data_IF_760810211184
#
_entry.id   IF_760810211184
#
_cell.length_a   1.000
_cell.length_b   1.000
_cell.length_c   1.000
_cell.angle_alpha   90.00
_cell.angle_beta   90.00
_cell.angle_gamma   90.00
#
_symmetry.space_group_name_H-M   'P 1'
#
loop_
_entity.id
_entity.type
_entity.pdbx_description
1 polymer ?
#
# COMPACT_ATOMS: atom_id res chain seq x y z
N UNK A 1 4.86 9.29 10.74
CA UNK A 1 5.37 8.57 9.38
C UNK A 1 4.19 9.01 8.63
N UNK A 2 3.51 8.63 8.77
CA UNK A 2 2.49 9.29 7.70
C UNK A 2 2.66 10.36 7.10
N UNK A 3 1.65 11.66 7.89
CA UNK A 3 1.58 13.00 7.36
C UNK A 3 2.87 13.35 6.77
N UNK A 4 3.92 13.57 7.98
CA UNK A 4 5.36 13.92 7.31
C UNK A 4 5.79 12.98 6.38
N UNK A 5 5.89 11.59 6.65
CA UNK A 5 6.87 10.80 5.62
C UNK A 5 6.27 10.84 4.59
N UNK A 6 5.48 10.76 3.96
CA UNK A 6 4.79 10.15 3.15
C UNK A 6 4.68 11.15 2.13
N UNK A 7 4.71 12.49 2.66
CA UNK A 7 4.89 13.85 2.01
C UNK A 7 5.87 14.28 1.53
N UNK A 8 7.11 13.64 2.21
CA UNK A 8 8.14 14.37 2.42
C UNK A 8 8.92 13.16 0.85
N UNK A 9 8.44 11.89 0.89
CA UNK A 9 8.69 10.86 -0.12
C UNK A 9 8.09 11.19 -1.05
N UNK A 10 6.89 11.50 -1.75
CA UNK A 10 6.01 12.24 -2.57
C UNK A 10 7.16 13.28 -3.50
N UNK A 11 7.19 14.49 -2.25
CA UNK A 11 8.35 15.77 -3.06
C UNK A 11 9.84 15.48 -3.33
N UNK A 12 10.40 14.19 -2.20
CA UNK A 12 11.66 13.83 -2.72
C UNK A 12 11.85 12.70 -4.48
N UNK A 13 10.89 12.45 -4.82
CA UNK A 13 10.56 11.09 -5.33
C UNK A 13 10.20 12.04 -6.59
N UNK A 14 9.47 13.14 -6.17
CA UNK A 14 9.29 14.21 -7.41
C UNK A 14 10.27 15.20 -7.78
N UNK A 15 10.93 15.41 -7.03
CA UNK A 15 12.65 16.26 -7.24
C UNK A 15 13.30 15.07 -7.68
N UNK A 16 13.77 13.97 -7.54
CA UNK A 16 14.38 13.14 -8.12
C UNK A 16 13.96 13.28 -10.09
N UNK A 17 12.94 12.82 -9.66
CA UNK A 17 12.25 12.45 -11.06
C UNK A 17 12.25 13.82 -12.13
N UNK A 18 12.21 14.56 -11.46
CA UNK A 18 12.03 16.36 -12.78
C UNK A 18 13.88 16.32 -12.75
N UNK A 19 14.67 16.08 -11.99
CA UNK A 19 16.10 16.07 -11.68
C UNK A 19 16.55 15.08 -13.21
N UNK A 20 16.65 13.38 -12.93
CA UNK A 20 16.64 12.88 -13.70
C UNK A 20 16.13 12.95 -15.39
N UNK A 21 14.83 12.58 -15.43
CA UNK A 21 13.96 12.82 -16.55
C UNK A 21 13.71 14.13 -17.18
N UNK A 22 13.93 14.89 -18.11
CA UNK A 22 14.58 15.79 -18.76
C UNK A 22 12.75 15.66 -19.67
N UNK A 23 12.54 14.37 -20.37
CA UNK A 23 11.09 14.34 -21.31
C UNK A 23 10.10 14.19 -20.67
N UNK A 24 10.02 14.73 -19.33
CA UNK A 24 8.57 14.25 -18.86
C UNK A 24 8.14 15.60 -17.82
N UNK A 25 6.74 15.96 -17.99
CA UNK A 25 6.33 17.04 -17.18
C UNK A 25 6.79 17.12 -15.93
N UNK A 26 6.34 18.47 -15.09
CA UNK A 26 6.75 18.53 -13.75
C UNK A 26 5.37 18.06 -13.13
N UNK A 27 4.55 17.81 -13.76
CA UNK A 27 3.25 17.22 -13.25
C UNK A 27 3.44 15.41 -13.13
N UNK A 28 3.90 15.66 -14.22
CA UNK A 28 4.78 14.10 -14.50
C UNK A 28 5.37 13.30 -13.56
N UNK A 29 6.18 14.48 -13.17
CA UNK A 29 7.45 13.77 -11.97
C UNK A 29 6.97 13.73 -10.74
N UNK A 30 5.79 14.49 -10.46
CA UNK A 30 4.83 15.15 -9.08
C UNK A 30 4.05 13.69 -9.17
N UNK A 31 3.32 12.92 -10.28
CA UNK A 31 2.19 11.64 -10.32
C UNK A 31 3.38 10.60 -10.07
N UNK A 32 5.07 10.10 -10.76
CA UNK A 32 5.60 9.46 -10.44
C UNK A 32 5.95 9.28 -8.40
N UNK A 33 6.28 10.75 -8.20
CA UNK A 33 6.64 10.38 -7.08
C UNK A 33 5.09 10.11 -6.02
N UNK A 34 3.74 10.00 -6.50
CA UNK A 34 2.59 9.94 -5.78
C UNK A 34 2.97 8.22 -6.11
N UNK A 35 2.91 7.31 -7.30
CA UNK A 35 2.99 6.19 -7.83
C UNK A 35 3.70 5.54 -7.27
N UNK A 36 4.96 5.67 -6.49
CA UNK A 36 6.26 5.21 -5.87
C UNK A 36 6.03 5.86 -4.69
N UNK A 37 4.98 6.35 -3.99
CA UNK A 37 5.09 6.88 -2.45
C UNK A 37 4.34 5.46 -1.62
N UNK A 38 3.10 4.45 -1.93
CA UNK A 38 2.76 3.57 -0.95
C UNK A 38 3.78 2.49 -0.90
N UNK A 39 3.48 2.09 -0.15
CA UNK A 39 4.38 0.56 0.72
C UNK A 39 3.22 -0.48 0.55
N UNK A 40 3.89 -1.71 -0.06
CA UNK A 40 3.34 -3.03 0.26
C UNK A 40 3.99 -4.05 1.27
N UNK A 41 2.87 -4.03 2.12
CA UNK A 41 3.50 -4.93 3.43
C UNK A 41 3.14 -6.63 2.93
N UNK A 42 2.61 -7.09 1.89
CA UNK A 42 2.80 -8.53 1.73
C UNK A 42 4.35 -8.87 1.06
N UNK A 43 4.99 -7.60 0.40
CA UNK A 43 6.31 -7.69 0.56
C UNK A 43 6.99 -8.00 1.40
N UNK A 44 7.13 -7.21 2.51
CA UNK A 44 7.48 -6.86 3.83
C UNK A 44 7.04 -8.45 4.88
N UNK A 45 6.20 -9.32 4.48
CA UNK A 45 5.62 -9.87 5.71
C UNK A 45 6.46 -11.04 6.23
N UNK A 46 7.42 -11.30 5.62
CA UNK A 46 8.87 -12.25 5.84
C UNK A 46 9.06 -11.82 7.20
N UNK A 47 9.79 -10.52 6.91
CA UNK A 47 10.00 -9.40 7.89
C UNK A 47 8.86 -8.99 9.52
N UNK A 48 7.58 -9.16 8.66
CA UNK A 48 6.91 -9.05 10.57
C UNK A 48 6.73 -10.08 11.21
N UNK A 49 6.81 -11.27 10.24
CA UNK A 49 7.13 -13.00 10.67
C UNK A 49 7.77 -12.90 11.84
N UNK A 50 9.47 -12.45 11.35
CA UNK A 50 10.23 -12.24 12.49
C UNK A 50 10.08 -11.89 13.81
N UNK A 51 9.65 -12.88 14.95
CA UNK A 51 9.42 -12.60 16.09
C UNK A 51 10.72 -11.76 16.70
N UNK A 52 12.20 -11.89 16.49
CA UNK A 52 13.15 -10.73 16.91
C UNK A 52 13.12 -9.35 16.43
N UNK A 53 12.47 -9.26 15.63
CA UNK A 53 11.75 -7.92 15.42
C UNK A 53 10.63 -7.12 16.52
N UNK A 54 10.85 -6.34 17.46
CA UNK A 54 9.60 -5.89 18.22
C UNK A 54 9.04 -5.65 17.66
N UNK A 55 7.25 -6.09 18.52
CA UNK A 55 5.92 -5.99 17.87
C UNK A 55 5.67 -4.85 17.91
N UNK A 56 5.99 -3.14 18.54
CA UNK A 56 5.73 -2.42 18.08
C UNK A 56 5.89 -2.16 16.86
N UNK A 57 7.20 -2.52 15.94
CA UNK A 57 7.99 -2.03 14.77
C UNK A 57 7.09 -2.91 13.89
N UNK A 58 7.02 -4.22 13.92
CA UNK A 58 6.46 -4.45 13.39
C UNK A 58 4.31 -4.39 12.63
N UNK A 59 4.34 -4.01 13.82
CA UNK A 59 2.78 -3.11 14.05
C UNK A 59 2.56 -2.08 13.38
N UNK A 60 3.81 -1.54 13.48
CA UNK A 60 4.17 0.43 12.90
C UNK A 60 4.33 -0.20 11.04
N UNK A 61 5.08 -0.78 10.77
CA UNK A 61 4.99 -1.34 9.40
C UNK A 61 3.71 -1.63 8.97
N UNK A 62 2.65 -2.57 9.37
CA UNK A 62 1.54 -2.94 9.24
C UNK A 62 0.92 -1.25 8.54
N UNK A 63 -0.18 -0.65 9.97
CA UNK A 63 -0.26 0.47 9.89
C UNK A 63 0.20 1.22 8.71
N UNK A 64 1.74 1.44 8.86
CA UNK A 64 2.32 2.33 7.72
C UNK A 64 1.30 2.10 6.38
N UNK A 65 1.55 1.19 6.24
CA UNK A 65 1.41 0.27 4.66
C UNK A 65 -0.01 0.26 3.87
N UNK A 66 -0.93 -0.16 5.33
CA UNK A 66 -2.56 -0.20 5.39
C UNK A 66 -3.19 1.46 5.29
N UNK A 67 -2.52 2.75 5.81
CA UNK A 67 -2.98 3.92 5.95
C UNK A 67 -2.51 4.66 4.34
N UNK A 68 -0.88 4.01 3.94
CA UNK A 68 -0.66 4.90 2.82
C UNK A 68 -1.39 4.46 1.80
N UNK A 69 -1.86 3.64 1.57
CA UNK A 69 -2.42 2.50 0.45
C UNK A 69 -3.81 3.81 -0.23
N UNK A 70 -4.50 3.93 1.50
CA UNK A 70 -5.88 4.30 1.61
C UNK A 70 -5.57 6.58 0.88
N UNK A 71 -4.29 7.08 1.92
CA UNK A 71 -4.20 7.77 1.68
C UNK A 71 -3.53 8.56 0.53
N UNK A 72 -3.08 7.89 -0.37
CA UNK A 72 -2.39 8.50 -1.82
C UNK A 72 -3.48 8.55 -2.43
N UNK A 73 -4.68 7.69 -2.25
CA UNK A 73 -5.26 7.77 -3.39
C UNK A 73 -6.33 9.04 -3.61
N UNK A 74 -6.54 9.80 -2.97
CA UNK A 74 -7.05 11.42 -3.20
C UNK A 74 -5.68 12.25 -4.00
N UNK A 75 -4.39 12.30 -3.25
CA UNK A 75 -3.58 12.89 -3.54
C UNK A 75 -3.61 12.59 -5.21
N UNK A 76 -3.39 11.48 -5.48
CA UNK A 76 -3.08 10.88 -6.77
C UNK A 76 -4.37 11.35 -7.81
N UNK A 77 -5.14 11.36 -7.30
CA UNK A 77 -7.01 11.70 -8.30
C UNK A 77 -6.34 13.32 -8.76
N UNK A 78 -6.22 13.76 -7.55
CA UNK A 78 -6.33 15.24 -7.85
C UNK A 78 -5.25 15.86 -8.90
N UNK A 79 -3.52 14.93 -8.84
CA UNK A 79 -2.69 15.52 -10.01
C UNK A 79 -3.56 14.31 -11.25
N UNK A 80 -3.96 13.30 -11.33
CA UNK A 80 -4.49 13.19 -12.74
C UNK A 80 -5.48 14.12 -13.27
N UNK A 81 -6.50 14.51 -12.55
CA UNK A 81 -7.73 15.21 -12.94
C UNK A 81 -7.04 17.09 -12.74
N UNK A 82 -5.72 16.91 -12.88
CA UNK A 82 -4.72 18.58 -13.04
C UNK A 82 -4.42 18.54 -14.27
N UNK A 83 -3.69 16.97 -14.00
CA UNK A 83 -3.12 16.65 -16.24
C UNK A 83 -3.86 16.60 -17.14
N UNK A 84 -5.42 15.90 -16.64
CA UNK A 84 -6.40 15.75 -17.49
C UNK A 84 -6.94 17.20 -18.24
N UNK A 85 -6.66 18.59 -17.10
CA UNK A 85 -7.52 19.37 -17.18
C UNK A 85 -6.21 20.32 -18.16
N UNK A 86 -4.67 20.31 -18.06
CA UNK A 86 -3.82 21.07 -18.81
C UNK A 86 -3.93 20.16 -20.15
N UNK A 87 -4.23 18.82 -19.92
CA UNK A 87 -4.09 18.15 -21.51
C UNK A 87 -4.99 18.83 -22.75
N UNK A 88 -6.55 18.81 -22.08
CA UNK A 88 -7.61 18.75 -22.50
C UNK A 88 -8.32 20.82 -22.71
N UNK A 89 -7.13 21.27 -22.22
CA UNK A 89 -7.06 22.96 -22.17
C UNK A 89 -8.21 23.34 -21.62
N UNK A 90 -8.50 22.90 -20.04
CA UNK A 90 -10.09 22.97 -19.38
C UNK A 90 -9.30 24.45 -18.96
N UNK A 91 -10.75 25.00 -18.09
CA UNK A 91 -10.38 26.20 -16.79
C UNK A 91 -9.42 25.04 -16.02
N UNK A 92 -8.64 26.06 -15.28
CA UNK A 92 -7.71 25.36 -14.44
C UNK A 92 -8.75 25.55 -12.68
N UNK A 93 -9.55 26.23 -12.79
CA UNK A 93 -10.58 25.64 -11.63
C UNK A 93 -11.21 24.47 -12.01
N UNK A 94 -11.35 23.83 -12.26
CA UNK A 94 -12.23 22.40 -13.36
C UNK A 94 -11.56 21.02 -12.41
N UNK A 95 -10.50 21.17 -12.58
CA UNK A 95 -9.32 19.68 -11.75
C UNK A 95 -10.05 20.09 -10.40
N UNK A 96 -10.08 20.79 -9.69
CA UNK A 96 -10.67 20.77 -8.19
C UNK A 96 -12.09 19.98 -8.04
N UNK A 97 -12.88 20.37 -8.84
CA UNK A 97 -14.32 19.97 -9.14
C UNK A 97 -14.91 18.30 -9.24
N UNK A 98 -13.49 18.29 -10.31
CA UNK A 98 -13.53 16.29 -10.73
C UNK A 98 -12.90 15.65 -9.73
N UNK A 99 -12.23 16.02 -8.81
CA UNK A 99 -11.26 15.61 -7.84
C UNK A 99 -12.26 15.42 -6.97
N UNK A 100 -13.06 16.29 -6.22
CA UNK A 100 -13.74 16.66 -5.09
C UNK A 100 -15.18 15.84 -5.22
N UNK A 101 -15.59 15.68 -6.79
CA UNK A 101 -16.69 14.93 -7.27
C UNK A 101 -16.33 13.22 -7.20
N UNK A 102 -14.99 12.88 -7.34
CA UNK A 102 -14.48 11.35 -7.61
C UNK A 102 -14.37 11.28 -6.23
N UNK A 103 -14.18 11.63 -5.28
CA UNK A 103 -13.64 11.62 -3.90
C UNK A 103 -14.85 11.87 -2.80
N UNK A 104 -15.46 12.70 -2.98
CA UNK A 104 -16.90 12.90 -2.54
C UNK A 104 -17.83 11.51 -2.57
N UNK A 105 -17.94 11.12 -3.90
CA UNK A 105 -18.85 10.19 -4.11
C UNK A 105 -18.18 8.68 -3.94
N UNK A 106 -16.76 8.69 -3.80
CA UNK A 106 -15.93 7.17 -3.59
C UNK A 106 -16.45 7.18 -1.99
N UNK A 107 -15.87 8.20 -1.22
CA UNK A 107 -16.40 8.47 0.46
C UNK A 107 -17.56 8.00 0.83
N UNK A 108 -18.45 8.77 -0.10
CA UNK A 108 -20.73 8.83 0.64
C UNK A 108 -20.62 7.30 -0.10
N UNK A 109 -20.32 6.68 -1.19
CA UNK A 109 -20.61 5.53 -1.86
C UNK A 109 -20.14 4.28 -1.11
N UNK A 110 -18.65 5.02 -0.53
CA UNK A 110 -17.74 3.85 0.50
C UNK A 110 -19.05 3.75 1.84
N UNK A 111 -19.05 4.66 2.43
CA UNK A 111 -19.70 5.06 4.02
C UNK A 111 -21.20 4.03 3.55
N UNK A 112 -22.11 4.06 2.59
CA UNK A 112 -23.21 3.81 2.84
C UNK A 112 -23.39 2.01 2.91
N UNK A 113 -22.87 2.01 1.64
CA UNK A 113 -22.04 0.31 1.32
C UNK A 113 -21.47 -0.64 2.20
N UNK A 114 -20.44 -0.15 2.95
CA UNK A 114 -20.35 -0.36 4.09
C UNK A 114 -20.81 -0.95 5.40
N UNK A 115 -21.91 0.34 5.87
CA UNK A 115 -22.82 0.22 6.91
C UNK A 115 -23.43 -0.41 6.53
N UNK A 116 -24.37 -0.59 5.59
CA UNK A 116 -25.54 -1.95 4.86
C UNK A 116 -25.39 -2.87 5.08
N UNK A 117 -23.75 -3.00 4.49
CA UNK A 117 -23.26 -4.51 4.51
C UNK A 117 -22.83 -5.31 5.35
N UNK A 118 -22.35 -4.45 6.50
CA UNK A 118 -21.97 -4.85 7.93
C UNK A 118 -23.38 -5.12 8.52
N UNK A 119 -24.33 -4.20 8.35
CA UNK A 119 -25.61 -4.55 8.87
C UNK A 119 -26.39 -5.73 8.39
N UNK A 120 -26.18 -6.28 6.80
CA UNK A 120 -27.15 -6.99 6.44
C UNK A 120 -26.15 -8.28 7.05
N UNK A 121 -24.87 -8.36 6.89
CA UNK A 121 -24.01 -9.50 7.53
C UNK A 121 -24.56 -9.54 9.17
N UNK A 122 -24.25 -9.03 9.81
CA UNK A 122 -24.98 -8.97 11.11
C UNK A 122 -26.06 -10.05 11.28
N UNK A 123 -27.59 -8.98 10.72
CA UNK A 123 -28.27 -9.61 10.80
C UNK A 123 -28.24 -11.23 10.23
N UNK A 124 -27.72 -11.29 9.16
CA UNK A 124 -27.52 -12.80 8.52
C UNK A 124 -27.21 -13.75 9.09
N UNK A 125 -26.29 -13.28 10.09
CA UNK A 125 -25.49 -14.37 10.72
C UNK A 125 -25.82 -14.39 12.25
N UNK A 126 -26.89 -13.12 13.05
CA UNK A 126 -27.48 -13.84 14.05
C UNK A 126 -28.85 -14.58 13.72
N UNK A 127 -29.20 -14.81 12.51
CA UNK A 127 -30.46 -15.13 12.23
C UNK A 127 -29.80 -16.84 11.46
N UNK A 128 -28.68 -17.50 12.10
CA UNK A 128 -28.20 -18.78 11.70
C UNK A 128 -28.60 -19.16 10.02
N UNK A 129 -28.54 -18.09 8.90
CA UNK A 129 -28.45 -17.72 7.47
C UNK A 129 -27.26 -18.10 6.74
N UNK A 130 -26.01 -18.25 7.54
CA UNK A 130 -24.53 -17.99 6.56
C UNK A 130 -24.03 -18.95 7.15
N UNK A 131 -23.58 -19.64 6.09
CA UNK A 131 -22.69 -21.01 6.12
C UNK A 131 -21.21 -20.38 6.14
N UNK A 132 -20.02 -20.99 6.75
CA UNK A 132 -18.91 -20.69 6.87
C UNK A 132 -18.04 -19.75 5.57
N UNK A 133 -18.82 -20.77 4.41
CA UNK A 133 -17.90 -20.21 3.05
C UNK A 133 -18.81 -18.85 2.80
N UNK A 134 -20.02 -17.96 2.93
CA UNK A 134 -20.59 -16.78 2.63
C UNK A 134 -20.40 -16.05 3.67
N UNK A 135 -20.16 -16.28 4.99
CA UNK A 135 -19.52 -15.25 5.26
C UNK A 135 -18.40 -14.60 5.52
N UNK A 136 -17.22 -15.61 5.07
CA UNK A 136 -15.99 -15.44 4.54
C UNK A 136 -15.78 -14.86 3.28
N UNK A 137 -16.95 -14.94 2.08
CA UNK A 137 -16.67 -14.26 1.04
C UNK A 137 -17.07 -12.56 0.60
N UNK A 138 -17.67 -12.13 1.91
CA UNK A 138 -18.48 -11.02 2.23
C UNK A 138 -17.40 -9.71 1.52
N UNK A 139 -16.35 -9.67 2.48
CA UNK A 139 -15.26 -8.89 1.91
C UNK A 139 -14.93 -8.14 0.68
N UNK A 140 -14.65 -9.55 -0.41
CA UNK A 140 -14.67 -9.48 -1.78
C UNK A 140 -16.09 -9.06 -2.67
N UNK A 141 -17.28 -9.33 -1.93
CA UNK A 141 -18.39 -8.85 -2.55
C UNK A 141 -18.47 -7.22 -2.26
N UNK A 142 -18.34 -7.28 -1.27
CA UNK A 142 -18.17 -5.75 -0.72
C UNK A 142 -16.92 -4.80 -1.10
N UNK A 143 -15.71 -5.06 -1.33
CA UNK A 143 -15.31 -4.38 -2.42
C UNK A 143 -15.88 -4.09 -3.76
N UNK A 144 -16.03 -5.12 -4.84
CA UNK A 144 -16.81 -5.84 -5.97
C UNK A 144 -17.74 -4.27 -6.28
N UNK A 145 -18.85 -4.57 -5.12
CA UNK A 145 -19.83 -3.55 -4.86
C UNK A 145 -19.66 -2.17 -5.00
N UNK A 146 -18.58 -2.14 -4.49
CA UNK A 146 -18.46 -0.81 -3.95
C UNK A 146 -17.58 0.17 -5.02
N UNK A 147 -16.93 -1.03 -5.29
CA UNK A 147 -16.27 -0.46 -6.93
C UNK A 147 -16.99 0.14 -7.80
N UNK A 148 -18.24 -0.65 -8.13
CA UNK A 148 -18.61 -0.82 -9.50
C UNK A 148 -20.23 0.39 -8.86
N UNK A 149 -20.60 0.40 -7.88
CA UNK A 149 -21.59 1.50 -7.69
C UNK A 149 -20.93 3.01 -7.33
N UNK A 150 -19.64 3.35 -7.14
CA UNK A 150 -18.90 4.22 -7.29
C UNK A 150 -18.49 4.92 -8.14
N UNK A 151 -17.94 3.58 -9.09
CA UNK A 151 -17.44 4.27 -10.61
C UNK A 151 -18.83 4.59 -11.89
N UNK A 152 -19.66 3.70 -11.10
CA UNK A 152 -21.13 3.98 -11.93
C UNK A 152 -21.89 5.35 -11.28
N UNK A 153 -21.44 5.82 -10.75
CA UNK A 153 -21.81 7.42 -10.28
C UNK A 153 -20.60 8.23 -10.26
N UNK A 154 -19.89 8.03 -11.05
CA UNK A 154 -18.68 8.76 -11.12
C UNK A 154 -17.73 9.42 -9.68
N UNK A 155 -17.61 8.79 -8.62
CA UNK A 155 -17.31 8.49 -7.86
C UNK A 155 -15.72 7.19 -7.92
N UNK A 156 -14.66 7.83 -7.32
CA UNK A 156 -13.54 6.50 -7.19
C UNK A 156 -14.06 5.38 -6.58
N UNK A 157 -13.95 4.25 -7.28
CA UNK A 157 -13.92 2.93 -6.87
C UNK A 157 -13.23 2.30 -5.68
N UNK A 158 -11.92 3.07 -5.85
CA UNK A 158 -10.70 1.96 -4.44
C UNK A 158 -10.81 2.97 -3.28
N UNK A 159 -11.35 4.46 -3.35
CA UNK A 159 -11.72 5.34 -2.18
C UNK A 159 -13.19 4.24 -1.77
N UNK A 160 -14.10 4.18 -2.66
CA UNK A 160 -15.18 3.45 -2.03
C UNK A 160 -15.03 2.30 -1.27
N UNK A 161 -13.94 1.09 -2.03
CA UNK A 161 -13.89 0.32 -1.13
C UNK A 161 -12.97 -0.07 -0.26
N UNK A 162 -11.84 1.02 0.31
CA UNK A 162 -11.59 1.10 1.13
C UNK A 162 -12.55 1.75 2.13
N UNK A 163 -13.27 2.82 2.08
CA UNK A 163 -13.98 3.31 2.80
C UNK A 163 -14.60 2.27 3.48
N UNK A 164 -15.13 1.19 2.69
CA UNK A 164 -16.51 0.66 2.81
C UNK A 164 -16.22 -0.44 3.70
N UNK A 165 -14.73 -0.80 3.52
CA UNK A 165 -13.97 -1.92 4.63
C UNK A 165 -13.48 -1.31 5.94
N UNK A 166 -13.31 -0.26 5.91
CA UNK A 166 -13.50 0.78 7.67
C UNK A 166 -14.73 1.09 8.65
N UNK A 167 -15.93 1.09 7.07
CA UNK A 167 -17.28 1.31 7.60
C UNK A 167 -17.61 0.12 8.09
N UNK A 168 -17.65 -0.97 8.04
CA UNK A 168 -18.21 -2.53 7.98
C UNK A 168 -17.72 -2.52 9.86
N UNK A 169 -16.28 -1.41 10.20
CA UNK A 169 -15.85 -2.07 11.73
C UNK A 169 -16.97 -1.25 13.10
N UNK A 170 -17.77 -0.55 12.48
CA UNK A 170 -18.99 0.21 12.99
C UNK A 170 -19.47 -0.42 13.58
N UNK A 171 -20.23 -2.00 12.80
CA UNK A 171 -20.97 -2.97 13.18
C UNK A 171 -20.39 -3.72 14.25
N UNK A 172 -20.77 -4.24 15.45
CA UNK A 172 -20.34 -5.45 16.28
C UNK A 172 -20.73 -6.36 15.27
N UNK A 173 -19.82 -7.27 14.40
CA UNK A 173 -19.92 -8.71 14.18
C UNK A 173 -19.92 -9.81 15.13
N UNK A 174 -20.42 -10.39 15.74
CA UNK A 174 -20.33 -11.52 16.52
C UNK A 174 -19.42 -12.20 16.06
N UNK A 175 -18.67 -12.36 15.36
CA UNK A 175 -17.70 -13.35 14.82
C UNK A 175 -16.09 -12.49 14.79
N UNK A 176 -15.26 -13.39 15.26
CA UNK A 176 -13.74 -12.64 15.48
C UNK A 176 -13.74 -11.90 13.99
N UNK A 177 -12.76 -10.58 13.91
CA UNK A 177 -11.93 -10.69 13.35
C UNK A 177 -11.21 -11.52 11.73
N UNK A 178 -10.54 -12.35 12.84
CA UNK A 178 -9.75 -13.42 12.16
C UNK A 178 -10.20 -13.91 11.51
N UNK A 179 -11.99 -14.55 12.26
CA UNK A 179 -12.64 -15.74 11.25
C UNK A 179 -12.84 -15.23 8.91
N UNK A 180 -13.21 -14.31 9.49
CA UNK A 180 -14.24 -13.24 8.82
C UNK A 180 -12.90 -12.41 7.39
N UNK A 181 -11.29 -12.51 8.33
CA UNK A 181 -10.68 -11.60 7.17
C UNK A 181 -9.69 -12.72 6.30
N UNK A 182 -9.82 -14.14 6.97
CA UNK A 182 -8.86 -15.18 6.70
C UNK A 182 -8.69 -15.49 5.16
N UNK A 183 -10.19 -15.60 4.89
CA UNK A 183 -10.09 -16.29 3.00
C UNK A 183 -9.87 -14.71 2.40
N UNK A 184 -10.41 -13.93 2.47
CA UNK A 184 -10.35 -12.51 1.45
C UNK A 184 -9.02 -12.08 2.09
N UNK A 185 -8.16 -12.34 2.98
CA UNK A 185 -6.21 -11.92 2.70
C UNK A 185 -6.15 -13.37 1.90
N UNK A 186 -6.22 -14.60 1.87
CA UNK A 186 -5.53 -15.15 1.49
C UNK A 186 -6.16 -15.47 -0.50
N UNK A 187 -6.97 -14.85 -0.71
CA UNK A 187 -7.93 -14.31 -2.29
C UNK A 187 -6.62 -13.29 -2.42
N UNK A 188 -7.00 -12.48 -1.58
CA UNK A 188 -5.87 -10.87 -2.07
C UNK A 188 -4.41 -11.39 -2.29
N UNK A 189 -3.79 -12.17 -1.62
CA UNK A 189 -2.42 -12.67 -1.72
C UNK A 189 -2.28 -13.58 -3.42
N UNK A 190 -3.39 -13.71 -3.57
CA UNK A 190 -3.08 -15.05 -4.79
C UNK A 190 -3.33 -13.92 -6.01
N UNK A 191 -4.46 -12.88 -5.64
CA UNK A 191 -4.42 -12.07 -6.65
C UNK A 191 -3.11 -11.05 -7.06
N UNK A 192 -2.65 -10.87 -5.82
CA UNK A 192 -0.94 -10.00 -6.08
C UNK A 192 -0.12 -10.89 -6.49
N UNK A 193 0.13 -12.04 -5.92
CA UNK A 193 1.18 -13.01 -6.67
C UNK A 193 0.83 -13.41 -8.28
N UNK A 194 -0.67 -13.01 -8.80
CA UNK A 194 -0.76 -13.08 -10.18
C UNK A 194 -0.50 -12.19 -10.80
N UNK A 195 -0.51 -10.65 -10.46
CA UNK A 195 -0.21 -9.16 -10.97
C UNK A 195 1.44 -9.62 -10.85
N UNK A 196 2.05 -10.06 -9.89
CA UNK A 196 3.07 -9.52 -9.68
C UNK A 196 3.91 -10.40 -10.95
N UNK A 197 3.61 -11.84 -11.38
CA UNK A 197 3.88 -13.07 -12.08
C UNK A 197 3.83 -12.52 -13.34
N UNK A 198 2.52 -11.40 -13.69
CA UNK A 198 2.07 -11.14 -15.29
C UNK A 198 3.54 -10.04 -15.20
N UNK A 199 3.44 -9.21 -14.27
CA UNK A 199 4.53 -8.16 -14.18
C UNK A 199 6.07 -8.97 -14.63
N UNK A 200 6.10 -9.72 -13.77
CA UNK A 200 7.61 -10.24 -14.32
C UNK A 200 7.73 -10.93 -15.69
N UNK A 201 6.92 -11.40 -16.32
CA UNK A 201 6.78 -11.79 -17.29
C UNK A 201 7.28 -10.78 -18.62
N UNK A 202 6.19 -9.91 -18.30
CA UNK A 202 5.93 -8.78 -18.79
C UNK A 202 7.37 -7.93 -19.01
N UNK A 203 7.63 -7.67 -17.91
CA UNK A 203 9.33 -7.05 -17.76
C UNK A 203 10.35 -7.45 -18.05
N UNK A 204 10.29 -8.41 -19.01
CA UNK A 204 11.15 -9.00 -20.03
C UNK A 204 11.62 -8.14 -21.20
N UNK A 205 10.37 -7.95 -22.09
CA UNK A 205 10.32 -6.95 -22.97
C UNK A 205 11.05 -5.24 -22.79
N UNK A 206 10.48 -5.31 -21.64
CA UNK A 206 10.89 -3.74 -21.22
C UNK A 206 12.21 -3.41 -20.52
N UNK A 207 13.29 -4.89 -20.29
CA UNK A 207 14.35 -4.78 -19.75
C UNK A 207 15.27 -3.91 -20.60
N UNK A 208 15.11 -4.05 -22.51
CA UNK A 208 15.89 -3.35 -22.82
C UNK A 208 16.28 -1.57 -23.17
N UNK A 209 15.17 -1.26 -22.35
CA UNK A 209 14.31 -0.01 -22.54
C UNK A 209 14.96 0.39 -21.34
N UNK A 210 15.32 0.02 -20.40
CA UNK A 210 16.05 0.36 -19.47
C UNK A 210 17.24 1.01 -19.05
N UNK A 211 17.16 2.51 -18.82
CA UNK A 211 18.46 3.16 -19.49
C UNK A 211 19.13 3.68 -17.59
N UNK A 212 20.52 3.94 -17.67
CA UNK A 212 20.97 4.13 -16.25
C UNK A 212 19.72 5.83 -16.05
N UNK A 213 19.31 6.11 -16.07
CA UNK A 213 18.85 7.46 -15.20
C UNK A 213 17.51 6.45 -14.58
N UNK A 214 16.24 5.39 -15.63
CA UNK A 214 15.54 4.92 -14.61
C UNK A 214 16.37 3.76 -13.69
N UNK A 215 17.10 3.21 -14.04
CA UNK A 215 18.18 2.31 -12.85
C UNK A 215 18.27 3.40 -11.84
N UNK A 216 18.90 4.40 -11.93
CA UNK A 216 19.19 5.44 -10.56
C UNK A 216 18.20 5.88 -9.94
N UNK A 217 17.22 5.98 -10.93
CA UNK A 217 15.94 6.65 -10.08
C UNK A 217 15.24 5.78 -9.26
N UNK A 218 15.08 4.36 -9.80
CA UNK A 218 15.04 3.25 -9.10
C UNK A 218 15.36 3.02 -7.82
N UNK A 219 17.01 3.16 -8.05
CA UNK A 219 17.57 2.51 -6.57
C UNK A 219 17.69 3.48 -5.76
N UNK A 220 17.56 4.97 -6.08
CA UNK A 220 17.16 6.35 -4.87
C UNK A 220 16.00 6.22 -4.53
N UNK A 221 14.72 6.00 -5.44
CA UNK A 221 13.31 5.60 -4.87
C UNK A 221 13.12 4.64 -3.88
N UNK A 222 14.28 3.58 -3.61
CA UNK A 222 13.99 2.56 -2.39
C UNK A 222 14.71 3.00 -1.18
N UNK A 223 16.04 3.54 -1.68
CA UNK A 223 16.84 4.16 -0.54
C UNK A 223 16.72 5.45 -0.34
N UNK A 224 16.98 6.86 -1.02
CA UNK A 224 17.14 7.85 -0.18
C UNK A 224 15.73 8.65 -0.06
N UNK A 225 15.01 8.38 -1.31
CA UNK A 225 13.43 9.20 -0.87
C UNK A 225 12.86 8.45 -0.08
N UNK A 226 12.81 6.84 -0.02
CA UNK A 226 12.38 5.97 1.30
C UNK A 226 12.53 6.58 2.60
N UNK A 227 13.83 6.17 2.35
CA UNK A 227 14.36 5.75 4.07
C UNK A 227 14.70 7.35 4.85
N UNK A 228 15.23 8.52 4.24
CA UNK A 228 15.27 9.26 4.48
C UNK A 228 13.92 10.46 5.40
N UNK A 229 13.07 10.26 4.32
CA UNK A 229 11.60 11.37 4.91
C UNK A 229 11.05 10.06 6.22
N UNK A 230 11.51 8.78 6.29
CA UNK A 230 10.61 7.92 7.10
C UNK A 230 11.56 8.25 8.51
N UNK A 231 12.76 8.21 8.37
CA UNK A 231 13.60 8.79 9.31
C UNK A 231 13.76 9.81 9.91
N UNK A 232 13.75 11.30 8.96
CA UNK A 232 12.96 12.10 9.72
C UNK A 232 11.67 12.31 10.19
N UNK A 233 10.59 11.87 10.09
CA UNK A 233 9.54 11.62 10.48
C UNK A 233 9.43 10.92 12.09
N UNK A 234 10.26 10.38 12.17
CA UNK A 234 10.47 9.59 13.34
C UNK A 234 11.09 10.06 14.54
N UNK A 235 11.95 11.39 13.97
CA UNK A 235 12.87 11.72 14.72
C UNK A 235 12.19 12.55 16.46
N UNK A 236 10.56 12.46 16.32
CA UNK A 236 10.10 13.19 17.77
C UNK A 236 9.96 11.70 18.64
N UNK A 237 9.70 10.56 17.86
CA UNK A 237 9.42 9.60 18.46
C UNK A 237 10.09 8.70 19.74
N UNK A 238 11.99 9.60 19.88
CA UNK A 238 12.96 8.85 20.62
C UNK A 238 13.18 7.57 19.79
N UNK A 239 13.06 7.17 19.07
CA UNK A 239 13.64 5.35 18.62
C UNK A 239 15.13 6.11 18.02
N UNK A 240 15.70 5.05 17.80
CA UNK A 240 16.92 4.88 17.70
C UNK A 240 17.41 5.23 16.16
N UNK A 241 17.73 5.93 15.27
CA UNK A 241 18.12 6.14 14.03
C UNK A 241 18.74 5.16 13.32
N UNK A 242 18.69 4.08 13.98
CA UNK A 242 18.74 3.08 12.89
C UNK A 242 17.52 2.32 12.80
N UNK A 243 16.91 1.69 13.53
CA UNK A 243 15.01 1.81 14.01
C UNK A 243 14.35 2.55 12.40
N UNK A 244 14.89 3.99 12.56
CA UNK A 244 14.13 4.84 11.10
C UNK A 244 14.64 4.26 10.42
N UNK A 245 15.87 3.88 9.84
CA UNK A 245 16.58 3.09 8.75
C UNK A 245 15.97 2.19 8.25
N UNK A 246 15.99 1.30 9.24
CA UNK A 246 15.08 -0.01 9.20
C UNK A 246 13.47 -0.07 8.49
N UNK A 247 13.10 0.56 9.25
CA UNK A 247 11.47 1.25 8.79
C UNK A 247 11.46 1.53 7.88
N UNK A 248 12.58 2.06 7.11
CA UNK A 248 12.47 3.40 5.72
C UNK A 248 12.67 2.11 4.72
N UNK A 249 14.03 1.04 5.38
CA UNK A 249 14.27 0.21 4.24
C UNK A 249 12.97 -0.95 4.12
N UNK A 250 12.01 -1.17 5.28
CA UNK A 250 11.10 -1.80 4.81
C UNK A 250 10.02 -1.71 4.54
N UNK A 251 9.77 -0.56 3.69
CA UNK A 251 8.14 -0.15 2.90
C UNK A 251 9.11 -0.59 1.47
N UNK A 252 8.97 -1.73 0.69
CA UNK A 252 8.78 -1.95 0.04
C UNK A 252 8.00 -1.63 -1.31
N UNK A 253 8.40 -1.46 -2.87
CA UNK A 253 6.79 -0.96 -3.45
C UNK A 253 6.35 -2.53 -4.26
N UNK A 254 5.29 -2.55 -4.30
CA UNK A 254 4.83 -3.28 -5.10
C UNK A 254 3.66 -3.11 -5.71
N UNK A 255 2.38 -4.32 -5.78
CA UNK A 255 1.10 -3.90 -5.93
C UNK A 255 0.36 -2.33 -6.45
N UNK A 256 0.20 -1.51 -4.84
CA UNK A 256 -0.55 -0.26 -4.98
C UNK A 256 0.13 0.69 -6.07
N UNK A 257 1.92 0.60 -6.74
CA UNK A 257 2.44 1.46 -7.56
C UNK A 257 2.00 0.87 -8.90
N UNK A 258 1.61 -0.64 -9.00
CA UNK A 258 1.67 -1.21 -10.32
C UNK A 258 0.09 -0.59 -10.45
N UNK A 259 -1.16 -0.64 -10.01
CA UNK A 259 -2.27 -0.36 -10.19
C UNK A 259 -2.34 1.04 -10.58
N UNK A 260 -1.42 2.03 -9.57
CA UNK A 260 -1.52 3.77 -9.93
C UNK A 260 -1.00 3.71 -11.15
N UNK A 261 -0.14 2.66 -11.31
CA UNK A 261 0.61 3.41 -12.86
C UNK A 261 -0.34 2.83 -14.25
N UNK A 262 -1.02 1.60 -13.86
CA UNK A 262 -1.96 1.37 -14.95
C UNK A 262 -3.17 2.06 -15.32
N UNK A 263 -3.58 2.97 -13.78
CA UNK A 263 -4.53 4.12 -14.14
C UNK A 263 -4.04 5.22 -14.52
N UNK A 264 -2.61 5.30 -14.29
CA UNK A 264 -1.94 6.39 -15.33
C UNK A 264 -2.37 6.50 -16.81
N UNK A 265 -1.35 5.07 -17.21
CA UNK A 265 -1.88 4.97 -18.30
C UNK A 265 -3.29 5.04 -19.09
N UNK A 266 -3.97 4.85 -18.26
CA UNK A 266 -5.36 4.45 -19.10
C UNK A 266 -6.11 5.71 -19.13
N UNK A 267 -6.03 6.67 -17.96
CA UNK A 267 -6.34 7.93 -18.15
C UNK A 267 -5.91 9.71 -18.99
N UNK A 268 -4.47 9.08 -18.91
CA UNK A 268 -3.59 10.25 -19.07
C UNK A 268 -3.22 9.33 -20.54
N UNK A 269 -3.60 10.42 -22.17
CA UNK A 269 -3.31 10.04 -22.97
C UNK A 269 -2.11 10.78 -23.03
N UNK A 270 -0.87 10.25 -24.17
CA UNK A 270 0.58 10.41 -24.13
C UNK A 270 1.46 9.74 -23.09
N UNK A 271 0.91 9.20 -21.92
CA UNK A 271 1.87 8.51 -21.09
C UNK A 271 1.24 6.85 -21.35
N UNK A 272 2.45 6.26 -21.53
CA UNK A 272 2.52 4.72 -21.85
C UNK A 272 3.45 3.87 -20.95
N UNK A 273 3.27 2.61 -20.87
CA UNK A 273 3.65 1.23 -20.15
C UNK A 273 5.16 1.46 -20.26
N UNK A 274 5.77 1.88 -21.80
CA UNK A 274 7.01 1.64 -22.41
C UNK A 274 7.98 3.09 -22.37
N UNK A 275 7.18 3.99 -21.90
CA UNK A 275 7.52 5.14 -21.66
C UNK A 275 8.19 5.57 -20.18
N UNK A 276 8.80 6.69 -19.60
CA UNK A 276 9.80 6.66 -18.70
C UNK A 276 8.74 6.36 -17.25
N UNK A 277 7.96 6.88 -17.12
CA UNK A 277 6.98 6.91 -15.60
C UNK A 277 7.21 5.25 -15.90
N UNK A 278 6.32 4.66 -16.84
CA UNK A 278 6.02 2.95 -17.02
C UNK A 278 7.51 2.39 -16.67
N UNK A 279 8.25 2.27 -17.18
CA UNK A 279 9.61 2.04 -17.18
C UNK A 279 10.44 2.24 -15.29
N UNK A 280 10.34 3.22 -14.93
CA UNK A 280 10.44 3.69 -13.81
C UNK A 280 10.11 2.99 -12.57
N UNK A 281 8.56 2.90 -12.46
CA UNK A 281 7.56 2.25 -11.86
C UNK A 281 8.15 0.95 -11.95
N UNK A 282 7.83 0.12 -13.43
CA UNK A 282 8.24 -1.73 -13.57
C UNK A 282 9.49 -1.93 -12.66
N UNK A 283 10.37 -0.50 -13.06
CA UNK A 283 12.35 -1.03 -12.45
C UNK A 283 12.39 -1.11 -11.29
N UNK A 284 11.57 -0.18 -10.76
CA UNK A 284 11.47 0.39 -9.14
C UNK A 284 10.90 -1.23 -8.15
N UNK A 285 9.48 -1.48 -8.70
CA UNK A 285 8.90 -2.71 -8.12
C UNK A 285 9.99 -4.01 -8.47
N UNK A 286 10.76 -4.17 -9.68
CA UNK A 286 11.23 -5.80 -9.85
C UNK A 286 12.37 -5.17 -8.62
N UNK A 287 13.43 -4.31 -8.68
CA UNK A 287 14.60 -4.18 -8.00
C UNK A 287 13.70 -4.28 -6.30
N UNK A 288 12.79 -3.73 -6.03
CA UNK A 288 11.82 -3.94 -4.80
C UNK A 288 11.85 -5.05 -4.24
N UNK A 289 10.74 -5.91 -5.12
CA UNK A 289 10.79 -7.49 -4.91
C UNK A 289 11.91 -8.69 -4.88
N UNK A 290 12.76 -8.16 -5.36
CA UNK A 290 14.48 -8.96 -5.12
C UNK A 290 14.83 -8.20 -3.89
N UNK A 291 15.40 -7.07 -3.93
CA UNK A 291 16.40 -6.49 -2.73
C UNK A 291 15.65 -6.84 -2.01
N UNK A 292 13.83 -6.33 -1.32
CA UNK A 292 13.55 -6.25 -0.07
C UNK A 292 13.34 -8.32 0.18
N UNK A 293 13.41 -9.10 -0.74
CA UNK A 293 13.22 -10.48 -0.45
C UNK A 293 14.43 -10.88 0.05
N UNK A 294 15.59 -10.74 -0.77
CA UNK A 294 16.76 -11.46 -0.79
C UNK A 294 17.55 -10.72 1.05
N UNK A 295 16.90 -9.27 1.36
CA UNK A 295 17.61 -8.92 2.54
C UNK A 295 16.43 -8.86 3.83
N UNK A 296 15.33 -9.37 3.60
CA UNK A 296 14.23 -10.14 4.64
C UNK A 296 15.37 -10.61 5.84
N UNK A 297 15.79 -11.45 5.76
CA UNK A 297 16.05 -12.24 6.99
C UNK A 297 17.52 -11.60 7.72
N UNK A 298 18.73 -11.23 6.41
CA UNK A 298 19.97 -10.46 6.97
C UNK A 298 19.72 -9.19 7.32
N UNK A 299 19.15 -8.40 7.03
CA UNK A 299 18.68 -7.53 7.83
C UNK A 299 17.49 -7.43 8.91
N UNK A 300 16.91 -8.17 9.02
CA UNK A 300 16.00 -8.36 10.31
C UNK A 300 17.21 -8.98 11.39
N UNK A 301 18.18 -9.72 10.84
CA UNK A 301 19.23 -10.12 12.19
C UNK A 301 20.12 -8.92 12.79
N UNK A 302 20.45 -8.71 11.36
CA UNK A 302 20.91 -7.51 12.14
C UNK A 302 20.30 -6.23 13.07
N UNK A 303 19.30 -6.34 12.52
CA UNK A 303 18.33 -5.26 13.55
C UNK A 303 17.74 -5.69 14.86
N UNK A 304 18.01 -7.14 14.84
CA UNK A 304 17.63 -7.82 16.11
C UNK A 304 18.74 -7.60 17.22
N UNK A 305 20.29 -7.77 16.48
CA UNK A 305 21.43 -7.47 17.48
C UNK A 305 21.48 -5.74 17.90
N UNK A 306 21.02 -4.49 17.21
CA UNK A 306 21.11 -3.61 17.66
C UNK A 306 20.16 -3.55 18.80
N UNK A 307 18.60 -3.77 18.69
CA UNK A 307 17.70 -3.44 19.91
C UNK A 307 18.54 -4.61 20.60
N UNK A 308 18.95 -5.70 20.59
CA UNK A 308 19.88 -6.37 21.82
C UNK A 308 20.46 -5.50 22.56
N UNK A 309 21.31 -4.84 22.16
CA UNK A 309 22.09 -3.93 22.59
C UNK A 309 21.64 -2.26 23.48
N UNK A 310 19.81 -2.21 23.04
CA UNK A 310 19.52 -0.82 23.69
C UNK A 310 19.43 -1.29 24.80
N UNK A 311 19.10 -0.08 26.14
CA UNK A 311 18.62 -0.54 27.58
C UNK A 311 17.43 -0.94 27.51
N UNK A 312 17.01 -1.90 28.48
CA UNK A 312 15.97 -2.37 28.76
C UNK A 312 14.19 -1.05 28.38
N UNK A 313 14.67 0.04 28.86
CA UNK A 313 14.04 1.49 28.92
C UNK A 313 13.38 1.55 27.67
N UNK A 314 14.41 1.16 26.40
CA UNK A 314 14.53 2.06 24.93
C UNK A 314 12.77 1.96 24.48
N UNK A 315 12.43 3.24 23.77
CA UNK A 315 11.26 2.90 23.33
C UNK A 315 10.94 1.64 22.24
N UNK A 316 11.97 1.42 21.57
CA UNK A 316 11.38 -0.10 20.78
C UNK A 316 11.26 -1.35 21.39
N UNK A 317 11.39 -1.42 23.27
CA UNK A 317 11.63 -3.06 23.72
C UNK A 317 9.81 -2.30 24.46
N UNK A 318 8.89 -1.35 23.81
CA UNK A 318 7.40 -1.56 24.79
C UNK A 318 6.90 -2.69 24.18
N UNK A 319 6.37 -3.08 25.32
CA UNK A 319 5.18 -3.89 25.25
C UNK A 319 3.83 -3.62 24.42
N UNK A 320 3.57 -3.88 23.52
CA UNK A 320 2.54 -3.58 22.72
C UNK A 320 1.88 -5.03 22.49
N UNK A 321 0.53 -4.93 22.23
CA UNK A 321 -0.59 -6.20 21.64
C UNK A 321 -0.16 -6.34 20.22
N UNK A 322 0.25 -7.65 20.16
CA UNK A 322 0.01 -7.88 18.67
C UNK A 322 -0.78 -7.63 17.85
N UNK A 323 -1.01 -6.84 16.67
CA UNK A 323 -2.29 -6.69 15.76
C UNK A 323 -2.90 -8.37 15.62
N UNK A 324 -4.08 -8.40 15.44
CA UNK A 324 -4.59 -9.60 14.40
C UNK A 324 -4.31 -9.99 13.20
N UNK A 325 -3.71 -8.95 12.79
CA UNK A 325 -3.68 -9.26 10.97
C UNK A 325 -2.23 -10.44 11.50
N UNK A 326 -1.56 -10.55 12.61
CA UNK A 326 -0.59 -11.40 12.40
C UNK A 326 -0.87 -12.66 13.39
N UNK A 327 -1.80 -12.51 14.42
CA UNK A 327 -2.30 -13.69 15.48
C UNK A 327 -2.51 -14.85 14.52
N UNK A 328 -3.31 -14.77 13.29
CA UNK A 328 -3.54 -16.18 12.44
C UNK A 328 -2.09 -16.66 11.83
N UNK A 329 -0.79 -16.47 12.46
CA UNK A 329 0.04 -16.74 11.57
C UNK A 329 0.53 -18.07 13.01
N UNK A 330 0.38 -17.98 14.36
CA UNK A 330 0.05 -18.50 15.35
C UNK A 330 -0.21 -20.25 15.52
N UNK A 331 -1.90 -19.72 14.78
CA UNK A 331 -2.45 -21.13 14.57
C UNK A 331 -1.56 -22.23 13.48
N UNK A 332 -1.20 -21.72 12.42
CA UNK A 332 -0.53 -22.72 11.87
C UNK A 332 1.11 -23.02 12.19
N UNK A 333 1.86 -22.39 13.36
CA UNK A 333 2.89 -22.85 13.68
C UNK A 333 2.41 -23.71 14.71
N UNK A 334 1.29 -23.67 15.34
CA UNK A 334 1.08 -24.77 16.62
C UNK A 334 0.08 -25.99 16.02
N UNK A 335 0.19 -26.50 14.77
CA UNK A 335 -0.28 -27.82 14.55
C UNK A 335 0.43 -28.60 14.09
N UNK A 336 2.06 -28.06 13.90
CA UNK A 336 2.82 -29.02 13.19
C UNK A 336 4.07 -29.79 14.74
N UNK A 337 3.17 -29.49 15.98
CA UNK A 337 3.36 -29.66 17.48
C UNK A 337 2.97 -31.02 18.26
N UNK A 338 1.80 -31.86 17.10
CA UNK A 338 1.42 -32.93 18.08
C UNK A 338 2.04 -34.04 16.84
N UNK A 339 2.95 -34.89 18.01
CA UNK A 339 3.38 -36.46 17.48
C UNK A 339 2.43 -36.97 17.23
N UNK A 340 2.21 -37.48 16.20
CA UNK A 340 1.96 -38.74 16.02
C UNK A 340 2.46 -39.81 16.32
#
# INVERSE_FOLDING_TARGET
MLFLGLSLTICLGTVFAALLFADITFIDAILLGIILAPTDASLAQKVVEERQVPTLIRNGLIIESGLNDGAVMPLFIFVVALEAVEKLNRPLGTFLAIALEQIGFGIFVGIIIGLVGGWLFSRAFKAGSMSEVYYRTEFVALALISWLVADGVGGNGFIAAFIAGLATRIEDRQVTEEEVILLPRAEGNVLNLAVLFILGVMSAEYLPLVDLKIFAYAVLSLTVVRMVPVTISLIGSHLNIKTGLFMGWFGPRGLASIVLMLITVERIEGIRVSGTIGLAVITTVIISVFAHGITAGPVSNWYARIIATLPPDAPEKESVEELTALQGIETTENIHKEPY
#
